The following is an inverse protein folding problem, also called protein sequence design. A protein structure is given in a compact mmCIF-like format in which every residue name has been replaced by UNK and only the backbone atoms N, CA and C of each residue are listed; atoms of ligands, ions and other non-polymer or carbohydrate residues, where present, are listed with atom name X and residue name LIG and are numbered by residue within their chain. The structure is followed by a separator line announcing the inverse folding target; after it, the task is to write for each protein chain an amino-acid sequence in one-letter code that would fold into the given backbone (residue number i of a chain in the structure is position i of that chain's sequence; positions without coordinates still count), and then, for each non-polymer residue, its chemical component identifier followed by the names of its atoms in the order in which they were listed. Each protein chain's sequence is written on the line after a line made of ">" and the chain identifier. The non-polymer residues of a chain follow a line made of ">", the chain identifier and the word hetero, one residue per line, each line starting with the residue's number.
data_IF_637365836856
#
_entry.id   IF_637365836856
#
_cell.length_a   1.000
_cell.length_b   1.000
_cell.length_c   1.000
_cell.angle_alpha   90.00
_cell.angle_beta   90.00
_cell.angle_gamma   90.00
#
_symmetry.space_group_name_H-M   'P 1'
#
loop_
_entity.id
_entity.type
_entity.pdbx_description
1 polymer ?
#
# COMPACT_ATOMS: atom_id res chain seq x y z
N UNK A 1 1.01 36.13 -9.12
CA UNK A 1 1.68 35.34 -10.48
C UNK A 1 1.24 34.34 -10.27
N UNK A 2 0.75 34.01 -11.56
CA UNK A 2 0.53 32.08 -11.63
C UNK A 2 1.38 31.10 -11.61
N UNK A 3 0.77 30.16 -10.31
CA UNK A 3 1.81 29.44 -9.85
C UNK A 3 1.30 28.15 -11.04
N UNK A 4 2.48 27.39 -11.71
CA UNK A 4 2.48 26.50 -12.83
C UNK A 4 3.11 25.19 -12.09
N UNK A 5 1.88 24.64 -12.30
CA UNK A 5 2.69 22.72 -11.73
C UNK A 5 3.01 22.09 -13.62
N UNK A 6 3.97 22.12 -13.52
CA UNK A 6 4.41 21.21 -15.02
C UNK A 6 4.93 19.24 -14.28
N UNK A 7 4.21 18.49 -14.67
CA UNK A 7 4.52 17.29 -14.48
C UNK A 7 5.78 16.63 -15.05
N UNK A 8 6.61 15.77 -14.60
CA UNK A 8 7.64 15.27 -15.41
C UNK A 8 6.99 14.34 -16.64
N UNK A 9 7.70 14.38 -17.84
CA UNK A 9 7.57 14.07 -19.02
C UNK A 9 7.06 12.41 -19.21
N UNK A 10 7.53 11.90 -18.52
CA UNK A 10 7.14 10.43 -18.77
C UNK A 10 6.84 9.92 -17.27
N UNK A 11 5.56 9.08 -16.58
CA UNK A 11 5.05 8.84 -15.67
C UNK A 11 4.72 7.50 -15.97
N UNK A 12 5.26 6.56 -15.82
CA UNK A 12 4.78 5.13 -15.94
C UNK A 12 5.45 4.78 -14.62
N UNK A 13 5.25 2.86 -14.23
CA UNK A 13 4.98 2.59 -13.70
C UNK A 13 6.51 2.53 -12.46
N UNK A 14 7.46 2.82 -13.31
CA UNK A 14 8.86 2.94 -12.70
C UNK A 14 8.70 3.91 -12.25
N UNK A 15 8.24 5.15 -12.62
CA UNK A 15 8.64 6.43 -12.37
C UNK A 15 8.08 6.62 -10.90
N UNK A 16 7.02 5.79 -10.65
CA UNK A 16 6.14 5.83 -9.60
C UNK A 16 7.04 6.26 -8.03
N UNK A 17 7.82 5.24 -7.96
CA UNK A 17 8.29 5.90 -6.20
C UNK A 17 9.18 7.28 -6.85
N UNK A 18 9.70 7.21 -7.67
CA UNK A 18 10.66 9.01 -8.10
C UNK A 18 9.29 10.07 -7.79
N UNK A 19 8.21 10.10 -8.57
CA UNK A 19 7.06 10.67 -8.06
C UNK A 19 6.85 10.99 -7.03
N UNK A 20 7.15 10.05 -6.20
CA UNK A 20 5.80 9.94 -4.60
C UNK A 20 7.23 10.88 -3.81
N UNK A 21 8.26 10.18 -4.17
CA UNK A 21 9.88 10.96 -3.51
C UNK A 21 9.78 12.84 -4.04
N UNK A 22 9.50 12.69 -4.99
CA UNK A 22 9.25 14.48 -5.24
C UNK A 22 7.98 15.20 -4.92
N UNK A 23 7.05 14.55 -4.51
CA UNK A 23 5.97 15.23 -3.84
C UNK A 23 6.16 16.05 -2.35
N UNK A 24 6.61 17.02 -2.58
CA UNK A 24 6.96 17.70 -0.95
C UNK A 24 5.97 19.09 -1.15
N UNK A 25 5.69 19.02 0.44
CA UNK A 25 5.05 20.15 0.43
C UNK A 25 5.47 21.97 -0.11
N UNK A 26 7.04 21.84 -0.27
CA UNK A 26 7.19 23.25 -1.38
C UNK A 26 7.09 22.62 -2.67
N UNK A 27 6.56 21.83 -3.39
CA UNK A 27 6.46 21.75 -4.79
C UNK A 27 5.09 21.55 -5.03
N UNK A 28 4.47 21.38 -4.52
CA UNK A 28 2.70 21.18 -4.58
C UNK A 28 2.15 21.87 -4.03
N UNK A 29 2.32 22.55 -2.76
CA UNK A 29 1.61 23.15 -1.87
C UNK A 29 1.53 25.00 -2.07
N UNK A 30 0.92 24.88 -3.52
CA UNK A 30 0.69 26.26 -3.59
C UNK A 30 0.95 27.35 -2.45
N UNK A 31 2.21 28.40 -2.59
CA UNK A 31 2.62 29.33 -1.77
C UNK A 31 1.71 30.09 -2.30
N UNK A 32 0.67 30.59 -1.28
CA UNK A 32 -0.24 31.35 -1.07
C UNK A 32 -0.73 32.43 -2.50
N UNK A 33 -1.06 31.30 -3.71
CA UNK A 33 -1.23 32.01 -5.12
C UNK A 33 -2.86 31.53 -5.04
N UNK A 34 -3.70 32.66 -5.68
CA UNK A 34 -5.34 32.01 -5.99
C UNK A 34 -4.81 31.55 -7.62
N UNK A 35 -4.06 31.58 -8.44
CA UNK A 35 -4.06 31.22 -9.67
C UNK A 35 -3.11 30.13 -9.78
N UNK A 36 -3.44 29.12 -10.50
CA UNK A 36 -3.04 27.88 -10.66
C UNK A 36 -2.61 27.16 -12.23
N UNK A 37 -2.01 27.23 -12.86
CA UNK A 37 -1.94 26.33 -14.15
C UNK A 37 -1.13 25.51 -14.24
N UNK A 38 -1.82 24.35 -14.65
CA UNK A 38 -1.32 23.19 -14.78
C UNK A 38 -1.47 22.71 -16.18
N UNK A 39 0.20 22.69 -16.40
CA UNK A 39 0.79 22.85 -17.76
C UNK A 39 0.99 20.92 -17.88
N UNK A 40 -0.13 20.46 -18.63
CA UNK A 40 0.10 18.95 -19.86
C UNK A 40 0.93 18.82 -20.59
N UNK A 41 1.08 19.75 -21.54
CA UNK A 41 1.52 20.11 -22.85
C UNK A 41 2.70 19.52 -23.37
N UNK A 42 3.71 19.55 -21.87
CA UNK A 42 5.56 18.76 -22.22
C UNK A 42 5.39 17.11 -21.86
N UNK A 43 3.93 16.97 -20.74
CA UNK A 43 3.24 15.04 -20.83
C UNK A 43 3.69 14.26 -22.04
N UNK A 44 4.52 13.57 -22.43
CA UNK A 44 4.80 12.42 -23.33
C UNK A 44 3.58 10.88 -22.95
N UNK A 45 3.80 10.53 -21.24
CA UNK A 45 3.44 9.30 -21.42
C UNK A 45 2.67 9.86 -19.55
N UNK A 46 1.52 9.22 -19.40
CA UNK A 46 1.08 9.21 -17.87
C UNK A 46 0.34 7.52 -17.78
N UNK A 47 0.46 7.18 -16.64
CA UNK A 47 -0.13 5.83 -16.20
C UNK A 47 -1.19 6.40 -15.86
N UNK A 48 -2.22 5.37 -15.59
CA UNK A 48 -3.83 5.51 -14.84
C UNK A 48 -3.23 5.56 -13.26
N UNK A 49 -2.38 5.73 -12.61
CA UNK A 49 -1.94 6.07 -11.12
C UNK A 49 -1.67 7.50 -11.78
N UNK A 50 -0.91 7.99 -11.99
CA UNK A 50 -0.40 9.29 -13.15
C UNK A 50 -1.81 9.86 -12.84
N UNK A 51 -2.78 9.95 -13.60
CA UNK A 51 -3.83 10.52 -13.81
C UNK A 51 -4.45 10.48 -12.93
N UNK A 52 -4.51 9.66 -11.76
CA UNK A 52 -5.94 9.77 -10.46
C UNK A 52 -5.44 10.46 -9.86
N UNK A 53 -3.76 10.36 -9.42
CA UNK A 53 -3.53 11.50 -8.33
C UNK A 53 -3.47 12.98 -8.93
N UNK A 54 -2.73 13.15 -10.06
CA UNK A 54 -2.45 14.39 -10.10
C UNK A 54 -3.82 15.27 -10.67
N UNK A 55 -4.91 14.46 -10.80
CA UNK A 55 -6.18 14.90 -11.53
C UNK A 55 -6.87 15.30 -9.93
N UNK A 56 -6.67 14.25 -9.13
CA UNK A 56 -7.56 14.56 -7.75
C UNK A 56 -6.94 15.66 -6.88
N UNK A 57 -5.32 15.54 -6.96
CA UNK A 57 -4.92 17.02 -6.36
C UNK A 57 -5.16 18.49 -6.70
N UNK A 58 -5.37 18.58 -8.59
CA UNK A 58 -5.87 19.71 -9.03
C UNK A 58 -7.32 19.72 -8.96
N UNK A 59 -8.13 18.61 -8.80
CA UNK A 59 -9.57 19.03 -7.91
C UNK A 59 -9.81 19.28 -6.51
N UNK A 60 -8.56 19.07 -5.67
CA UNK A 60 -8.70 19.61 -4.19
C UNK A 60 -8.27 21.07 -4.34
N UNK A 61 -7.56 21.20 -5.12
CA UNK A 61 -6.85 22.89 -5.39
C UNK A 61 -8.13 23.78 -5.77
N UNK A 62 -8.92 23.50 -6.52
CA UNK A 62 -10.18 23.57 -7.19
C UNK A 62 -11.21 23.81 -6.10
N UNK A 63 -11.52 22.90 -5.53
CA UNK A 63 -13.03 22.76 -4.56
C UNK A 63 -12.72 23.21 -3.35
N UNK A 64 -11.76 22.96 -2.83
CA UNK A 64 -11.10 22.72 -1.17
C UNK A 64 -10.29 24.43 -1.12
N UNK A 65 -9.54 24.25 -2.00
CA UNK A 65 -8.81 25.73 -1.95
C UNK A 65 -9.13 26.80 -2.72
N UNK A 66 -10.41 26.83 -3.17
CA UNK A 66 -10.72 27.93 -4.41
C UNK A 66 -10.22 28.22 -5.22
N UNK A 67 -9.25 27.44 -5.52
CA UNK A 67 -8.20 27.82 -6.99
C UNK A 67 -8.74 28.52 -8.38
N UNK A 68 -8.08 29.14 -8.87
CA UNK A 68 -8.70 29.44 -10.44
C UNK A 68 -7.39 28.64 -11.26
N UNK A 69 -8.15 27.62 -11.56
CA UNK A 69 -7.64 26.49 -12.22
C UNK A 69 -7.64 26.68 -13.70
N UNK A 70 -6.34 26.46 -14.58
CA UNK A 70 -5.81 26.72 -16.03
C UNK A 70 -5.11 25.31 -15.81
N UNK A 71 -5.85 24.48 -17.19
CA UNK A 71 -5.36 23.26 -17.42
C UNK A 71 -4.73 23.60 -19.01
N UNK A 72 -3.66 23.35 -19.44
CA UNK A 72 -3.04 23.64 -20.62
C UNK A 72 -2.60 22.06 -21.09
N UNK A 73 -2.89 21.64 -22.37
CA UNK A 73 -2.99 20.39 -23.00
C UNK A 73 -1.82 20.58 -24.20
N UNK A 74 -1.18 19.68 -24.58
CA UNK A 74 -0.05 19.80 -26.29
C UNK A 74 -1.20 19.35 -26.83
N UNK A 75 -0.93 20.54 -27.92
CA UNK A 75 -1.53 19.85 -29.60
C UNK A 75 -1.81 18.58 -29.91
N UNK A 76 -2.59 17.83 -29.93
CA UNK A 76 -3.31 16.65 -30.28
C UNK A 76 -2.29 15.48 -29.71
N UNK A 77 -1.53 15.73 -28.96
CA UNK A 77 -0.26 14.74 -28.61
C UNK A 77 -0.81 13.42 -28.31
N UNK A 78 -0.13 12.25 -27.88
CA UNK A 78 -0.74 11.14 -27.57
C UNK A 78 -1.34 11.00 -26.22
N UNK A 79 -0.40 11.75 -25.16
CA UNK A 79 -0.91 12.25 -24.25
C UNK A 79 -2.17 13.09 -23.80
N UNK A 80 -2.19 13.75 -24.82
CA UNK A 80 -3.41 14.90 -24.18
C UNK A 80 -4.19 14.49 -24.82
N UNK A 81 -4.22 13.48 -25.82
CA UNK A 81 -5.70 12.65 -26.42
C UNK A 81 -5.70 11.70 -25.13
N UNK A 82 -4.82 11.17 -24.51
CA UNK A 82 -5.08 10.04 -23.34
C UNK A 82 -6.11 10.90 -22.11
N UNK A 83 -5.12 12.19 -22.08
CA UNK A 83 -5.69 13.03 -20.92
C UNK A 83 -7.29 13.46 -21.05
N UNK A 84 -7.86 13.31 -22.25
CA UNK A 84 -8.99 13.13 -22.61
C UNK A 84 -9.61 12.11 -22.85
N UNK A 85 -9.33 11.20 -23.26
CA UNK A 85 -10.02 9.95 -23.04
C UNK A 85 -10.56 9.69 -21.33
N UNK A 86 -9.04 9.89 -20.68
CA UNK A 86 -9.28 9.77 -19.17
C UNK A 86 -10.49 10.02 -18.34
N UNK A 87 -10.70 11.27 -18.73
CA UNK A 87 -12.10 12.15 -18.12
C UNK A 87 -11.37 13.56 -17.92
N UNK A 88 -10.11 13.57 -17.76
CA UNK A 88 -9.46 14.98 -16.59
C UNK A 88 -10.93 16.10 -17.23
N UNK A 89 -10.87 16.47 -18.79
CA UNK A 89 -11.88 17.52 -18.92
C UNK A 89 -13.13 17.35 -17.84
N UNK A 90 -13.60 16.62 -18.05
CA UNK A 90 -15.02 16.17 -17.43
C UNK A 90 -15.07 16.75 -16.29
N UNK A 91 -13.63 15.69 -15.53
CA UNK A 91 -14.05 15.50 -13.74
C UNK A 91 -12.98 17.27 -13.13
N UNK A 92 -12.47 18.53 -14.21
CA UNK A 92 -12.14 19.41 -13.56
C UNK A 92 -12.86 20.45 -14.36
N UNK A 93 -14.11 20.21 -14.87
CA UNK A 93 -14.64 21.35 -15.61
C UNK A 93 -14.46 22.09 -16.56
N UNK A 94 -13.45 21.50 -17.93
CA UNK A 94 -12.92 22.27 -18.97
C UNK A 94 -13.38 21.88 -19.85
N UNK A 95 -13.07 22.80 -21.24
CA UNK A 95 -13.34 22.56 -22.45
C UNK A 95 -11.87 22.34 -23.27
N UNK A 96 -11.34 21.06 -23.38
CA UNK A 96 -10.37 20.53 -24.08
C UNK A 96 -10.52 21.52 -25.70
N UNK A 97 -9.06 21.90 -26.17
CA UNK A 97 -8.84 22.76 -27.30
C UNK A 97 -8.95 22.25 -28.32
N UNK A 98 -9.84 20.38 -28.53
CA UNK A 98 -9.45 19.22 -29.33
C UNK A 98 -10.17 18.32 -29.11
N UNK A 99 -11.72 17.51 -29.59
CA UNK A 99 -12.00 16.10 -29.32
C UNK A 99 -11.08 15.13 -29.65
N UNK A 100 -11.28 14.06 -28.82
CA UNK A 100 -10.72 12.50 -29.05
C UNK A 100 -11.61 11.83 -28.25
N UNK A 101 -11.72 10.50 -30.00
CA UNK A 101 -12.78 9.36 -29.77
C UNK A 101 -12.17 8.58 -28.44
N UNK A 102 -13.17 8.21 -27.69
CA UNK A 102 -13.50 7.65 -26.19
C UNK A 102 -12.90 6.13 -26.49
N UNK A 103 -11.94 5.44 -26.24
CA UNK A 103 -11.38 4.58 -25.58
C UNK A 103 -12.45 3.37 -25.95
N UNK A 104 -12.20 2.08 -25.89
CA UNK A 104 -12.95 1.24 -26.36
C UNK A 104 -13.52 0.87 -24.28
N UNK A 105 -14.71 0.27 -24.20
CA UNK A 105 -14.96 0.63 -22.74
C UNK A 105 -14.93 -0.87 -22.14
N UNK A 106 -13.66 -1.94 -22.76
CA UNK A 106 -13.45 -3.21 -22.64
C UNK A 106 -11.82 -2.90 -22.34
N UNK A 107 -11.10 -1.67 -22.63
CA UNK A 107 -9.57 -1.07 -22.19
C UNK A 107 -9.85 -0.51 -20.47
N UNK A 108 -10.52 0.73 -20.89
CA UNK A 108 -10.47 1.23 -19.23
C UNK A 108 -11.69 1.76 -19.03
N UNK A 109 -11.93 2.24 -18.23
CA UNK A 109 -12.55 2.85 -17.35
C UNK A 109 -12.56 3.86 -16.74
N UNK A 110 -13.00 5.27 -17.21
CA UNK A 110 -12.23 6.64 -17.03
C UNK A 110 -12.22 6.67 -15.82
N UNK A 111 -11.44 8.09 -15.39
CA UNK A 111 -12.06 8.55 -13.87
C UNK A 111 -13.35 8.39 -13.83
N UNK A 112 -13.79 8.38 -12.47
CA UNK A 112 -15.00 8.04 -11.69
C UNK A 112 -14.73 8.52 -10.42
N UNK A 113 -15.47 9.55 -9.88
CA UNK A 113 -15.29 10.61 -8.57
C UNK A 113 -16.24 9.24 -7.68
N UNK A 114 -15.53 9.37 -6.58
CA UNK A 114 -16.12 8.54 -5.21
C UNK A 114 -16.14 9.33 -4.79
N UNK A 115 -17.86 9.51 -4.25
CA UNK A 115 -17.67 10.78 -3.44
C UNK A 115 -19.06 10.03 -1.99
N UNK A 116 -19.81 8.87 -2.74
CA UNK A 116 -20.87 8.29 -1.84
C UNK A 116 -20.69 6.62 -2.27
N UNK A 117 -21.36 6.23 -1.48
CA UNK A 117 -21.66 4.75 -1.61
C UNK A 117 -22.24 4.01 -2.52
N UNK A 118 -22.92 4.64 -3.42
CA UNK A 118 -23.75 4.51 -4.45
C UNK A 118 -22.58 4.80 -6.08
N UNK A 119 -21.32 4.98 -5.33
CA UNK A 119 -20.40 4.97 -6.76
C UNK A 119 -19.56 4.01 -6.81
N UNK A 120 -19.45 3.67 -5.61
CA UNK A 120 -18.44 1.95 -5.21
C UNK A 120 -18.86 0.74 -6.19
N UNK A 121 -20.27 0.83 -6.29
CA UNK A 121 -20.67 -0.63 -6.92
C UNK A 121 -20.64 -0.31 -8.64
N UNK A 122 -20.65 1.16 -8.83
CA UNK A 122 -20.90 1.16 -10.38
C UNK A 122 -19.08 1.49 -10.67
N UNK A 123 -17.96 1.98 -10.21
CA UNK A 123 -16.95 1.63 -10.32
C UNK A 123 -16.30 -0.25 -10.85
N UNK A 124 -16.85 -0.89 -9.35
CA UNK A 124 -16.48 -2.16 -9.69
C UNK A 124 -16.81 -3.11 -10.27
N UNK A 125 -18.26 -2.78 -11.06
CA UNK A 125 -18.87 -3.34 -12.09
C UNK A 125 -17.91 -2.81 -13.34
N UNK A 126 -17.08 -1.66 -13.54
CA UNK A 126 -16.68 -1.41 -14.72
C UNK A 126 -14.85 -1.89 -14.83
N UNK A 127 -14.78 -1.72 -13.56
CA UNK A 127 -13.36 -3.14 -13.14
C UNK A 127 -13.84 -4.43 -13.26
N UNK A 128 -14.82 -5.43 -13.08
CA UNK A 128 -14.90 -6.62 -13.13
C UNK A 128 -15.14 -6.98 -14.63
N UNK A 129 -15.92 -5.87 -15.30
CA UNK A 129 -16.06 -6.16 -17.10
C UNK A 129 -14.27 -6.36 -17.39
N UNK A 130 -13.70 -5.74 -17.15
CA UNK A 130 -12.02 -5.28 -17.65
C UNK A 130 -11.27 -6.46 -17.53
N UNK A 131 -11.49 -7.18 -15.76
CA UNK A 131 -11.22 -8.53 -15.71
C UNK A 131 -12.22 -9.52 -16.56
N UNK A 132 -12.71 -9.66 -16.74
CA UNK A 132 -13.75 -10.03 -18.14
C UNK A 132 -13.67 -11.57 -17.00
N UNK A 133 -14.04 -11.89 -15.57
CA UNK A 133 -14.51 -13.13 -15.12
C UNK A 133 -15.54 -14.06 -15.95
N UNK A 134 -15.28 -15.14 -16.07
CA UNK A 134 -16.45 -16.33 -16.85
C UNK A 134 -17.14 -16.94 -15.34
N UNK A 135 -16.38 -16.88 -14.25
CA UNK A 135 -17.20 -17.50 -13.23
C UNK A 135 -17.93 -16.46 -12.52
N UNK A 136 -19.17 -16.52 -11.79
CA UNK A 136 -19.85 -15.62 -11.55
C UNK A 136 -20.26 -16.38 -9.69
N UNK A 137 -19.08 -16.76 -9.29
CA UNK A 137 -19.42 -16.85 -7.60
C UNK A 137 -18.07 -16.81 -7.15
N UNK A 138 -16.81 -17.00 -8.54
CA UNK A 138 -15.43 -16.15 -8.41
C UNK A 138 -15.59 -14.75 -8.94
N UNK A 139 -16.73 -14.00 -9.32
CA UNK A 139 -17.29 -12.85 -9.92
C UNK A 139 -17.26 -11.96 -8.37
N UNK A 140 -18.37 -12.69 -7.87
CA UNK A 140 -19.04 -12.13 -6.45
C UNK A 140 -17.62 -11.85 -5.40
N UNK A 141 -16.85 -12.81 -5.13
CA UNK A 141 -15.55 -12.58 -4.37
C UNK A 141 -14.69 -11.89 -4.21
N UNK A 142 -14.01 -11.67 -6.28
CA UNK A 142 -13.03 -10.37 -6.63
C UNK A 142 -13.93 -8.68 -6.51
N UNK A 143 -15.44 -8.98 -7.15
CA UNK A 143 -15.93 -7.65 -6.18
C UNK A 143 -15.90 -7.34 -5.30
N UNK A 144 -15.89 -8.33 -4.10
CA UNK A 144 -16.19 -8.39 -2.65
C UNK A 144 -14.70 -7.21 -2.54
N UNK A 145 -13.39 -8.01 -3.40
CA UNK A 145 -11.97 -6.99 -2.87
C UNK A 145 -12.49 -6.09 -3.34
N UNK A 146 -12.39 -5.96 -4.66
CA UNK A 146 -11.96 -4.59 -4.89
C UNK A 146 -12.70 -3.28 -5.07
N UNK A 147 -14.35 -3.23 -4.24
CA UNK A 147 -14.69 -2.75 -3.48
C UNK A 147 -14.67 -2.41 -2.28
N UNK A 148 -13.24 -2.51 -1.71
CA UNK A 148 -12.91 -2.35 -0.58
C UNK A 148 -11.90 -0.96 -1.13
N UNK A 149 -11.68 -0.79 -1.69
CA UNK A 149 -10.46 0.36 -2.12
C UNK A 149 -11.27 1.64 -2.32
N UNK A 150 -12.18 1.86 -3.20
CA UNK A 150 -13.24 3.00 -3.36
C UNK A 150 -14.09 3.46 -2.11
N UNK A 151 -14.44 1.82 -1.03
CA UNK A 151 -15.40 2.33 0.14
C UNK A 151 -14.42 2.73 1.20
N UNK A 152 -13.24 2.79 1.04
CA UNK A 152 -11.78 3.01 2.42
C UNK A 152 -12.15 4.66 1.76
N UNK A 153 -12.21 5.07 0.70
CA UNK A 153 -12.34 6.85 0.34
C UNK A 153 -13.53 6.87 0.82
N UNK A 154 -14.54 6.46 1.08
CA UNK A 154 -16.06 7.17 1.66
C UNK A 154 -15.81 6.66 3.17
N UNK A 155 -15.90 5.88 3.49
CA UNK A 155 -15.50 5.41 4.78
C UNK A 155 -14.80 6.31 5.67
N UNK A 156 -13.15 6.80 5.20
CA UNK A 156 -12.31 7.04 6.03
C UNK A 156 -11.63 8.42 5.72
N UNK A 157 -11.99 8.53 4.25
CA UNK A 157 -10.80 9.80 3.26
C UNK A 157 -11.18 11.43 4.43
N UNK A 158 -12.95 11.37 4.64
CA UNK A 158 -13.23 12.91 5.01
C UNK A 158 -12.95 13.83 4.25
N UNK A 159 -12.56 13.32 2.78
CA UNK A 159 -12.16 14.36 1.72
C UNK A 159 -12.99 14.91 1.78
N UNK A 160 -13.55 16.04 1.17
CA UNK A 160 -14.18 17.00 0.90
C UNK A 160 -14.77 17.22 -1.06
N UNK A 161 -13.56 17.01 -1.80
CA UNK A 161 -13.94 16.47 -3.06
C UNK A 161 -14.23 15.01 -3.27
N UNK A 162 -14.69 14.04 -2.10
CA UNK A 162 -14.11 12.35 -2.28
C UNK A 162 -12.98 12.11 -2.92
N UNK A 163 -13.22 11.17 -3.20
CA UNK A 163 -11.64 10.30 -4.28
C UNK A 163 -11.95 10.11 -6.15
N UNK A 164 -10.22 9.90 -6.47
CA UNK A 164 -10.96 9.45 -7.87
C UNK A 164 -10.32 7.91 -7.91
N UNK A 165 -11.04 7.44 -8.93
CA UNK A 165 -10.65 5.72 -9.33
C UNK A 165 -10.78 5.65 -10.88
N UNK A 166 -9.49 4.77 -11.40
CA UNK A 166 -9.61 4.45 -12.75
C UNK A 166 -9.04 3.49 -13.08
N UNK A 167 -9.23 3.10 -14.04
CA UNK A 167 -8.96 1.37 -14.15
C UNK A 167 -8.48 1.37 -15.99
N UNK A 168 -7.40 0.45 -16.06
CA UNK A 168 -7.16 -0.12 -17.00
C UNK A 168 -7.07 -1.49 -17.86
N UNK A 169 -7.33 -1.70 -18.59
CA UNK A 169 -6.22 -3.41 -18.93
C UNK A 169 -5.08 -3.05 -20.33
N UNK A 170 -4.24 -3.77 -20.15
CA UNK A 170 -3.60 -3.64 -20.82
C UNK A 170 -3.33 -5.27 -21.93
N UNK A 171 -3.26 -5.58 -22.15
CA UNK A 171 -3.97 -6.87 -23.39
C UNK A 171 -2.19 -7.53 -23.46
N UNK A 172 -0.99 -6.58 -23.78
CA UNK A 172 0.01 -6.90 -24.12
C UNK A 172 0.53 -7.63 -22.78
N UNK A 173 0.14 -7.39 -21.80
CA UNK A 173 1.24 -8.17 -20.25
C UNK A 173 -0.13 -8.60 -19.56
N UNK A 174 -1.32 -8.93 -20.12
CA UNK A 174 -2.38 -9.63 -19.16
C UNK A 174 -2.98 -8.18 -18.23
N UNK A 175 -2.39 -7.49 -17.65
CA UNK A 175 -2.83 -6.70 -16.85
C UNK A 175 -4.17 -5.52 -16.18
N UNK A 176 -4.68 -6.09 -15.62
CA UNK A 176 -6.12 -4.63 -15.32
C UNK A 176 -5.17 -3.95 -13.94
N UNK A 177 -5.13 -2.54 -14.25
CA UNK A 177 -4.12 -1.73 -13.26
C UNK A 177 -5.56 -0.98 -12.90
N UNK A 178 -5.62 -0.71 -11.64
CA UNK A 178 -6.52 -0.30 -10.46
C UNK A 178 -6.31 0.93 -9.83
N UNK A 179 -6.28 2.06 -10.28
CA UNK A 179 -5.98 3.42 -9.15
C UNK A 179 -7.26 3.78 -8.50
N UNK A 180 -6.73 4.46 -6.96
CA UNK A 180 -8.04 4.82 -6.07
C UNK A 180 -6.91 5.96 -5.49
N UNK A 181 -7.18 7.25 -5.25
CA UNK A 181 -6.82 8.05 -4.79
C UNK A 181 -7.81 8.93 -3.64
N UNK A 182 -7.82 9.35 -2.69
CA UNK A 182 -8.14 10.46 -2.17
C UNK A 182 -7.25 11.85 -1.50
N UNK A 183 -7.95 13.06 -0.97
CA UNK A 183 -7.10 14.08 -0.68
C UNK A 183 -7.57 14.33 0.81
N UNK A 184 -7.51 13.10 1.61
CA UNK A 184 -8.05 13.36 3.17
C UNK A 184 -7.41 13.40 4.10
N UNK A 185 -7.51 12.75 5.21
CA UNK A 185 -6.85 12.57 6.19
C UNK A 185 -5.79 11.97 6.40
N UNK A 186 -5.55 10.65 5.87
CA UNK A 186 -4.46 9.69 5.39
C UNK A 186 -4.65 8.87 6.20
N UNK A 187 -4.13 7.10 6.46
CA UNK A 187 -4.23 6.44 6.97
C UNK A 187 -3.75 6.68 8.70
N UNK A 188 -2.62 7.44 9.03
CA UNK A 188 -1.88 7.47 10.26
C UNK A 188 -3.86 8.24 10.67
N UNK A 189 -3.82 9.26 10.51
CA UNK A 189 -5.20 9.81 11.06
C UNK A 189 -6.34 9.09 11.12
N UNK A 190 -6.62 8.40 10.23
CA UNK A 190 -8.21 7.33 10.20
C UNK A 190 -7.49 6.49 11.73
N UNK A 191 -6.16 5.88 11.55
CA UNK A 191 -6.21 5.17 12.66
C UNK A 191 -5.66 5.25 14.37
N UNK A 192 -5.04 6.13 14.37
CA UNK A 192 -5.19 7.17 15.53
C UNK A 192 -6.15 7.06 16.60
N UNK A 193 -7.50 6.84 16.23
CA UNK A 193 -8.63 7.02 17.79
C UNK A 193 -8.41 5.37 18.22
N UNK A 194 -8.21 4.14 17.72
CA UNK A 194 -7.92 3.06 17.89
C UNK A 194 -6.43 2.21 18.15
N UNK A 195 -5.67 2.93 17.61
CA UNK A 195 -4.06 2.70 17.66
C UNK A 195 -3.49 4.03 17.93
N UNK A 196 -3.29 4.53 19.13
CA UNK A 196 -2.74 5.86 19.67
C UNK A 196 -1.05 5.92 19.44
N UNK A 197 -0.74 4.38 19.76
CA UNK A 197 0.77 4.37 19.82
C UNK A 197 1.07 4.04 18.26
N UNK A 198 0.40 4.55 17.11
CA UNK A 198 1.00 4.42 15.88
C UNK A 198 1.19 5.95 15.74
N UNK A 199 2.02 6.50 15.90
CA UNK A 199 3.19 7.70 15.74
C UNK A 199 3.46 8.12 14.55
N UNK A 200 4.01 7.12 13.28
CA UNK A 200 4.43 7.27 12.23
C UNK A 200 3.62 7.05 10.56
N UNK A 201 3.64 7.12 9.63
CA UNK A 201 2.73 7.26 8.18
C UNK A 201 3.13 5.58 8.15
N UNK A 202 4.49 5.42 8.21
CA UNK A 202 5.05 4.09 7.79
C UNK A 202 4.17 3.13 8.77
N UNK A 203 4.15 2.96 9.86
CA UNK A 203 3.66 2.43 10.86
C UNK A 203 1.71 2.03 10.73
N UNK A 204 1.48 3.40 9.83
CA UNK A 204 0.03 3.29 10.29
C UNK A 204 0.12 2.44 9.10
N UNK A 205 0.54 2.43 8.15
CA UNK A 205 0.36 1.88 6.50
C UNK A 205 0.74 -0.02 6.94
N UNK A 206 1.57 -0.03 7.61
CA UNK A 206 2.06 -1.26 7.98
C UNK A 206 0.63 -2.50 8.69
N UNK A 207 0.43 -1.28 10.00
CA UNK A 207 -0.89 -2.21 10.87
C UNK A 207 -2.24 -2.11 9.62
N UNK A 208 -2.15 -1.00 9.00
CA UNK A 208 -3.60 -1.27 8.23
C UNK A 208 -3.63 -2.46 7.32
N UNK A 209 -2.78 -2.96 6.85
CA UNK A 209 -2.74 -4.11 5.92
C UNK A 209 -2.71 -5.24 6.39
N UNK A 210 -2.93 -5.47 7.65
CA UNK A 210 -2.84 -6.96 8.36
C UNK A 210 -4.50 -6.72 8.98
N UNK A 211 -4.77 -8.35 8.88
CA UNK A 211 -6.22 -8.52 9.42
C UNK A 211 -7.01 -8.26 10.32
N UNK A 212 -8.05 -8.02 10.37
CA UNK A 212 -8.96 -6.88 11.19
C UNK A 212 -8.51 -5.61 12.05
N UNK A 213 -7.65 -4.56 11.14
CA UNK A 213 -7.45 -3.61 11.46
C UNK A 213 -8.34 -2.67 10.71
N UNK A 214 -9.07 -1.77 11.53
CA UNK A 214 -9.93 -0.47 10.99
C UNK A 214 -10.13 0.39 12.21
N UNK A 215 -10.11 2.00 11.16
CA UNK A 215 -10.28 2.45 12.58
C UNK A 215 -12.17 2.90 13.01
N UNK A 216 -12.76 2.09 12.55
CA UNK A 216 -14.48 1.93 12.53
C UNK A 216 -14.82 0.69 12.44
N UNK A 217 -14.43 0.06 13.71
CA UNK A 217 -15.49 -0.99 13.58
C UNK A 217 -17.11 -1.02 14.31
N UNK A 218 -17.65 -0.23 12.97
CA UNK A 218 -19.26 -0.03 13.67
C UNK A 218 -20.25 -0.98 12.96
N UNK A 219 -21.30 -1.39 14.36
CA UNK A 219 -22.06 -2.41 14.18
C UNK A 219 -23.18 -2.07 13.06
N UNK A 220 -23.32 -2.38 11.84
CA UNK A 220 -24.37 -2.41 11.08
C UNK A 220 -24.48 -2.23 9.72
N UNK A 221 -24.33 -3.46 8.54
CA UNK A 221 -25.46 -3.37 7.53
C UNK A 221 -24.64 -4.41 6.95
N UNK A 222 -25.77 -5.64 6.13
CA UNK A 222 -25.42 -6.92 6.01
C UNK A 222 -25.53 -7.99 7.06
N UNK A 223 -26.42 -8.77 7.68
CA UNK A 223 -26.04 -9.59 8.97
C UNK A 223 -25.74 -10.93 8.31
N UNK A 224 -24.67 -11.43 7.89
CA UNK A 224 -23.99 -12.52 7.45
C UNK A 224 -22.60 -12.48 7.30
N UNK A 225 -21.99 -11.03 7.74
CA UNK A 225 -20.55 -10.32 7.09
C UNK A 225 -19.84 -9.31 7.86
N UNK A 226 -20.60 -8.96 9.47
CA UNK A 226 -20.08 -8.16 10.51
C UNK A 226 -18.50 -8.76 11.02
N UNK A 227 -18.46 -10.27 10.67
CA UNK A 227 -17.17 -10.86 10.74
C UNK A 227 -15.84 -10.47 9.96
N UNK A 228 -16.13 -9.31 8.93
CA UNK A 228 -14.72 -9.20 8.08
C UNK A 228 -14.67 -7.63 7.74
N UNK A 229 -14.67 -7.36 8.79
CA UNK A 229 -14.56 -6.06 8.96
C UNK A 229 -12.95 -5.75 8.75
N UNK A 230 -12.20 -5.19 8.40
CA UNK A 230 -11.26 -5.11 8.14
C UNK A 230 -9.80 -5.79 7.64
N UNK A 231 -10.88 -6.93 7.11
CA UNK A 231 -9.93 -7.53 6.08
C UNK A 231 -9.59 -7.31 4.58
N UNK A 232 -10.39 -6.66 4.10
CA UNK A 232 -10.53 -5.67 2.61
C UNK A 232 -8.89 -5.57 2.45
N UNK A 233 -8.44 -5.08 2.60
CA UNK A 233 -7.51 -4.57 2.46
C UNK A 233 -6.06 -5.43 2.53
N UNK A 234 -5.99 -6.34 3.54
CA UNK A 234 -5.41 -7.69 3.50
C UNK A 234 -5.55 -8.78 2.06
N UNK A 235 -6.68 -8.82 2.22
CA UNK A 235 -7.35 -9.89 0.96
C UNK A 235 -6.75 -8.96 -0.37
N UNK A 236 -7.24 -7.82 -0.89
CA UNK A 236 -6.96 -7.77 -1.72
C UNK A 236 -5.22 -7.36 -2.31
N UNK A 237 -4.64 -6.92 -1.32
CA UNK A 237 -2.88 -7.44 -1.36
C UNK A 237 -2.48 -8.87 -1.42
N UNK A 238 -3.19 -9.88 -0.80
CA UNK A 238 -2.84 -11.01 -0.40
C UNK A 238 -3.04 -11.44 -2.35
N UNK A 239 -4.13 -11.39 -2.42
CA UNK A 239 -4.83 -11.53 -4.20
C UNK A 239 -3.57 -11.31 -5.62
N UNK A 240 -3.31 -9.71 -5.12
CA UNK A 240 -2.91 -9.48 -6.05
C UNK A 240 -1.26 -9.89 -6.47
N UNK A 241 -0.72 -9.75 -5.00
CA UNK A 241 0.73 -10.06 -5.19
C UNK A 241 0.82 -12.06 -5.23
N UNK A 242 0.07 -12.78 -4.45
CA UNK A 242 -0.03 -14.15 -5.00
C UNK A 242 -0.02 -14.30 -6.67
N UNK A 243 -0.77 -14.24 -7.21
CA UNK A 243 -1.16 -13.88 -8.92
C UNK A 243 -0.48 -12.85 -9.73
N UNK A 244 0.86 -12.77 -8.87
CA UNK A 244 2.03 -12.35 -9.70
C UNK A 244 1.51 -10.55 -10.21
N UNK A 245 0.90 -10.24 -9.56
CA UNK A 245 0.63 -8.82 -9.71
C UNK A 245 1.67 -7.69 -8.57
N UNK A 246 0.39 -6.67 -8.78
CA UNK A 246 1.34 -5.84 -7.61
C UNK A 246 0.14 -5.10 -6.77
N UNK A 247 0.54 -4.45 -5.50
CA UNK A 247 -0.06 -3.58 -4.69
C UNK A 247 1.08 -2.27 -4.31
N UNK A 248 0.63 -1.08 -5.13
CA UNK A 248 0.80 0.35 -4.52
C UNK A 248 0.49 0.83 -3.38
N UNK A 249 0.92 1.41 -2.02
CA UNK A 249 -0.12 1.58 -1.19
C UNK A 249 0.78 2.54 -0.47
N UNK A 250 0.48 4.31 -0.24
CA UNK A 250 0.71 5.38 0.49
C UNK A 250 -0.22 6.10 1.18
N UNK A 251 0.16 6.89 1.97
CA UNK A 251 -0.30 7.65 2.59
C UNK A 251 0.76 8.65 3.40
N UNK A 252 0.33 10.15 3.07
CA UNK A 252 1.56 11.18 4.20
C UNK A 252 2.93 10.68 3.43
N UNK A 253 3.93 10.45 4.23
CA UNK A 253 5.12 10.84 4.01
C UNK A 253 5.65 8.93 3.93
N UNK A 254 5.00 8.16 3.41
CA UNK A 254 5.12 6.67 3.35
C UNK A 254 4.64 6.05 2.34
N UNK A 255 5.12 4.50 1.53
CA UNK A 255 4.44 3.92 0.26
C UNK A 255 5.27 2.66 0.64
N UNK A 256 4.10 1.73 0.22
CA UNK A 256 4.71 0.56 0.21
C UNK A 256 4.31 -0.02 -1.26
N UNK A 257 5.50 -1.01 -1.44
CA UNK A 257 5.36 -1.64 -3.24
C UNK A 257 5.25 -2.91 -2.60
N UNK A 258 4.64 -3.64 -3.16
CA UNK A 258 4.29 -5.21 -2.60
C UNK A 258 3.91 -5.78 -3.77
N UNK A 259 4.94 -7.17 -4.18
CA UNK A 259 4.83 -7.89 -5.50
C UNK A 259 4.71 -9.32 -5.57
N UNK A 260 4.35 -10.20 -6.56
CA UNK A 260 4.77 -11.40 -6.74
C UNK A 260 5.72 -11.74 -7.75
N UNK A 261 6.71 -12.32 -7.90
CA UNK A 261 7.78 -12.81 -8.54
C UNK A 261 6.97 -13.92 -8.94
N UNK A 262 7.85 -14.66 -10.42
CA UNK A 262 7.20 -15.42 -11.05
C UNK A 262 7.19 -16.70 -10.82
N UNK A 263 8.43 -16.72 -9.91
CA UNK A 263 8.89 -18.17 -8.96
C UNK A 263 7.96 -18.57 -7.74
N UNK A 264 6.24 -17.68 -7.40
CA UNK A 264 5.83 -17.55 -6.46
C UNK A 264 6.13 -16.71 -5.07
N UNK A 265 7.55 -16.32 -5.29
CA UNK A 265 7.54 -15.25 -3.46
C UNK A 265 6.96 -13.97 -3.76
N UNK A 266 7.12 -13.67 -2.97
CA UNK A 266 6.23 -12.65 -2.50
C UNK A 266 7.88 -11.77 -2.05
N UNK A 267 7.56 -9.83 -3.25
CA UNK A 267 8.33 -9.55 -2.92
C UNK A 267 7.68 -8.18 -2.44
N UNK A 268 8.87 -7.34 -1.81
CA UNK A 268 7.75 -5.98 -0.54
C UNK A 268 9.17 -5.44 -0.59
N UNK A 269 8.49 -3.71 -0.42
CA UNK A 269 9.20 -2.55 -0.25
C UNK A 269 8.94 -1.42 0.34
N UNK A 270 9.74 -1.14 1.51
CA UNK A 270 9.11 0.25 2.33
C UNK A 270 9.33 1.24 1.78
N UNK A 271 9.11 2.60 1.63
CA UNK A 271 9.56 3.67 1.54
C UNK A 271 9.02 4.67 2.44
N UNK A 272 9.72 5.36 3.00
CA UNK A 272 9.72 7.06 3.58
C UNK A 272 10.81 7.92 2.77
N UNK A 273 9.94 9.09 3.03
CA UNK A 273 10.16 10.29 2.11
C UNK A 273 9.62 11.75 2.52
N UNK A 274 10.73 12.22 2.23
CA UNK A 274 10.15 13.88 2.70
C UNK A 274 8.88 14.61 1.94
N UNK A 275 8.67 13.70 0.64
CA UNK A 275 7.32 13.88 0.43
C UNK A 275 6.23 13.64 0.94
N UNK A 276 5.24 14.32 0.76
CA UNK A 276 3.70 13.52 1.72
C UNK A 276 2.54 13.72 0.92
N UNK A 277 1.83 12.32 0.74
CA UNK A 277 0.32 13.16 0.09
C UNK A 277 -0.45 12.93 0.65
N UNK A 278 -0.86 14.15 0.73
CA UNK A 278 -2.11 14.84 1.63
C UNK A 278 -2.95 14.21 1.38
N UNK A 279 -3.70 12.62 1.96
CA UNK A 279 -4.73 11.32 1.38
C UNK A 279 -4.30 10.15 1.56
N UNK A 280 -4.66 9.72 0.92
CA UNK A 280 -4.29 7.71 0.74
C UNK A 280 -4.43 8.03 -0.75
N UNK A 281 -3.89 7.02 -1.40
CA UNK A 281 -3.76 5.91 -2.49
C UNK A 281 -3.40 4.60 -2.61
N UNK A 282 -3.90 3.71 -3.69
CA UNK A 282 -3.81 2.69 -3.85
C UNK A 282 -3.35 2.71 -5.17
N UNK A 283 -2.41 1.42 -5.54
CA UNK A 283 -2.54 1.21 -7.29
C UNK A 283 -2.61 -0.26 -7.06
N UNK A 284 -3.43 -1.17 -7.67
CA UNK A 284 -3.80 -3.05 -7.81
C UNK A 284 -3.34 -3.11 -8.73
N UNK A 285 -2.50 -4.10 -9.40
CA UNK A 285 -2.19 -4.66 -10.34
C UNK A 285 -2.87 -6.02 -10.53
N UNK A 286 -3.95 -6.58 -11.17
CA UNK A 286 -4.50 -7.99 -11.16
C UNK A 286 -4.16 -8.79 -12.82
N UNK A 287 -3.41 -9.77 -12.56
CA UNK A 287 -3.70 -10.80 -13.92
C UNK A 287 -4.88 -11.35 -14.29
N UNK A 288 -5.24 -11.14 -15.29
CA UNK A 288 -6.90 -11.72 -15.83
C UNK A 288 -6.43 -12.91 -16.52
N UNK A 289 -5.42 -13.50 -16.26
CA UNK A 289 -4.96 -15.12 -16.26
C UNK A 289 -5.16 -15.76 -15.65
N UNK A 290 -4.28 -14.87 -14.08
CA UNK A 290 -4.70 -15.59 -12.95
C UNK A 290 -5.79 -15.49 -12.58
N UNK A 291 -6.55 -15.05 -12.69
CA UNK A 291 -8.08 -15.14 -12.02
C UNK A 291 -8.96 -16.12 -11.57
N UNK A 292 -8.24 -17.57 -12.38
CA UNK A 292 -9.13 -18.61 -12.31
C UNK A 292 -8.10 -19.78 -11.03
N UNK A 293 -7.42 -18.60 -10.43
CA UNK A 293 -6.58 -19.33 -9.11
C UNK A 293 -7.00 -18.36 -7.88
N UNK A 294 -8.09 -17.84 -7.88
CA UNK A 294 -8.53 -16.65 -7.06
C UNK A 294 -9.07 -17.59 -5.89
N UNK A 295 -9.94 -18.16 -5.72
CA UNK A 295 -10.78 -18.80 -5.43
C UNK A 295 -10.31 -19.80 -4.07
N UNK A 296 -8.66 -20.44 -4.82
CA UNK A 296 -7.61 -21.06 -3.92
C UNK A 296 -6.59 -20.30 -2.84
N UNK A 297 -6.64 -18.94 -3.53
CA UNK A 297 -6.32 -17.62 -3.11
C UNK A 297 -7.24 -17.79 -1.64
N UNK A 298 -8.46 -17.39 -1.94
CA UNK A 298 -9.60 -16.62 -1.19
C UNK A 298 -9.21 -17.62 0.18
N UNK A 299 -9.18 -19.18 0.06
CA UNK A 299 -9.17 -19.77 0.88
C UNK A 299 -7.93 -19.72 1.77
N UNK A 300 -6.80 -19.37 1.31
CA UNK A 300 -5.41 -19.16 1.47
C UNK A 300 -5.68 -17.59 2.60
N UNK A 301 -6.09 -16.75 2.30
CA UNK A 301 -6.54 -15.62 2.48
C UNK A 301 -7.70 -15.37 3.88
N UNK A 302 -8.43 -16.91 4.31
CA UNK A 302 -9.29 -17.46 5.36
C UNK A 302 -8.59 -17.68 5.99
N UNK A 303 -7.97 -18.67 5.71
CA UNK A 303 -6.69 -19.63 6.79
C UNK A 303 -5.80 -18.27 7.26
N UNK A 304 -5.51 -17.83 6.57
CA UNK A 304 -4.03 -16.76 6.92
C UNK A 304 -4.89 -15.28 8.25
N UNK A 305 -5.73 -15.30 7.60
CA UNK A 305 -6.79 -14.07 8.40
C UNK A 305 -7.05 -15.18 9.65
N UNK A 306 -7.93 -16.80 10.12
CA UNK A 306 -8.05 -17.12 10.74
C UNK A 306 -6.60 -17.17 11.99
N UNK A 307 -5.75 -17.69 11.15
CA UNK A 307 -4.38 -18.12 11.73
C UNK A 307 -3.96 -16.63 12.51
N UNK A 308 -4.01 -15.43 12.50
CA UNK A 308 -4.03 -14.38 12.86
C UNK A 308 -4.84 -14.30 14.19
N UNK A 309 -6.09 -14.31 13.68
CA UNK A 309 -6.92 -14.07 15.16
C UNK A 309 -7.02 -14.78 16.07
N UNK A 310 -6.08 -17.18 16.10
CA UNK A 310 -5.93 -17.71 17.09
C UNK A 310 -4.80 -17.13 17.79
N UNK A 311 -4.10 -16.60 17.22
CA UNK A 311 -2.99 -16.48 18.22
C UNK A 311 -2.05 -15.03 17.27
N UNK A 312 -2.62 -13.77 17.90
CA UNK A 312 -2.05 -12.39 17.14
C UNK A 312 -0.64 -12.46 17.38
N UNK A 313 0.46 -13.23 17.94
CA UNK A 313 1.65 -13.38 17.65
C UNK A 313 1.94 -14.44 16.33
N UNK A 314 1.06 -14.84 15.99
CA UNK A 314 1.81 -15.71 14.54
C UNK A 314 1.91 -14.94 13.60
N UNK A 315 0.60 -13.34 13.72
CA UNK A 315 1.40 -12.65 12.23
C UNK A 315 2.76 -12.45 12.54
N UNK A 316 3.19 -12.40 11.11
CA UNK A 316 4.54 -13.18 10.55
C UNK A 316 5.64 -11.75 10.66
N UNK A 317 6.93 -12.48 11.24
CA UNK A 317 7.91 -11.91 10.57
C UNK A 317 7.75 -11.04 9.47
N UNK A 318 8.17 -9.57 9.31
CA UNK A 318 8.49 -8.90 8.52
C UNK A 318 9.49 -8.88 7.54
N UNK A 319 9.37 -9.66 6.76
CA UNK A 319 10.75 -10.02 5.69
C UNK A 319 9.83 -9.19 4.47
N UNK A 320 10.99 -8.19 3.79
CA UNK A 320 11.23 -7.33 2.85
C UNK A 320 12.88 -7.56 2.11
N UNK A 321 12.74 -6.83 1.09
CA UNK A 321 13.99 -7.54 -0.11
C UNK A 321 15.26 -6.55 -0.08
N UNK A 322 14.65 -5.36 0.22
CA UNK A 322 16.02 -4.00 0.65
C UNK A 322 15.23 -3.29 2.04
N UNK A 323 16.13 -3.43 2.69
CA UNK A 323 15.85 -1.92 4.44
C UNK A 323 15.03 -0.99 3.60
N UNK A 324 14.22 -0.32 4.54
CA UNK A 324 13.24 0.53 4.21
C UNK A 324 14.36 1.85 4.22
N UNK A 325 14.29 2.56 2.69
CA UNK A 325 14.47 3.15 2.40
C UNK A 325 14.26 5.11 2.75
N UNK A 326 15.02 5.25 3.89
CA UNK A 326 15.05 6.75 4.83
C UNK A 326 14.34 6.90 5.99
N UNK A 327 14.49 6.61 6.89
CA UNK A 327 14.12 6.44 8.20
C UNK A 327 14.75 6.86 9.57
N UNK A 328 14.34 6.81 10.65
CA UNK A 328 15.47 6.94 11.58
C UNK A 328 15.59 5.72 12.33
N UNK A 329 15.22 4.65 11.45
CA UNK A 329 15.10 3.04 12.03
C UNK A 329 16.89 2.81 11.93
N UNK A 330 17.18 1.96 12.75
CA UNK A 330 18.37 1.43 12.79
C UNK A 330 18.79 0.42 11.76
N UNK A 331 19.30 0.64 11.09
CA UNK A 331 19.64 -0.48 9.76
C UNK A 331 21.30 -1.26 10.61
N UNK A 332 21.08 -2.25 10.95
CA UNK A 332 21.99 -3.62 11.33
C UNK A 332 22.24 -4.66 9.47
N UNK A 333 23.51 -4.22 9.30
CA UNK A 333 24.23 -5.02 8.41
C UNK A 333 25.12 -6.30 8.64
N UNK A 334 24.28 -7.29 8.44
CA UNK A 334 24.35 -8.66 9.12
C UNK A 334 25.66 -9.22 8.25
N UNK A 335 25.62 -8.90 7.39
CA UNK A 335 27.23 -9.46 6.66
C UNK A 335 28.11 -8.57 7.19
N UNK A 336 28.23 -7.23 8.02
CA UNK A 336 29.60 -7.25 8.79
C UNK A 336 29.67 -7.83 10.39
N UNK A 337 28.87 -9.01 10.95
CA UNK A 337 29.33 -9.75 11.77
C UNK A 337 28.72 -10.85 11.86
N UNK A 338 28.03 -11.53 10.67
CA UNK A 338 27.81 -12.89 10.04
C UNK A 338 28.89 -13.92 10.55
N UNK A 339 28.03 -15.13 11.67
CA UNK A 339 28.83 -16.04 11.66
C UNK A 339 28.63 -15.90 13.54
N UNK A 340 29.66 -14.29 13.58
CA UNK A 340 29.62 -14.17 15.44
C UNK A 340 28.81 -14.18 15.98
N UNK A 341 28.50 -15.13 16.43
CA UNK A 341 27.47 -15.08 18.19
C UNK A 341 27.32 -14.17 18.92
N UNK A 342 28.91 -14.20 19.57
CA UNK A 342 28.87 -13.27 20.87
C UNK A 342 28.05 -11.93 20.25
N UNK A 343 28.90 -11.20 18.80
CA UNK A 343 28.36 -9.68 18.66
C UNK A 343 27.06 -9.85 18.48
N UNK A 344 26.25 -11.10 17.86
CA UNK A 344 25.20 -10.35 17.40
C UNK A 344 24.14 -10.48 18.45
N UNK A 345 24.87 -11.04 19.38
CA UNK A 345 24.03 -10.71 21.11
C UNK A 345 24.12 -9.47 21.86
N UNK A 346 25.57 -8.94 21.83
CA UNK A 346 26.05 -7.97 21.76
C UNK A 346 25.21 -6.53 21.88
N UNK A 347 24.87 -6.72 19.94
CA UNK A 347 24.08 -5.94 19.11
C UNK A 347 22.83 -6.18 19.79
N UNK A 348 22.38 -7.11 19.75
CA UNK A 348 20.50 -7.38 19.88
C UNK A 348 20.80 -6.71 21.62
N UNK A 349 21.45 -6.90 22.55
CA UNK A 349 21.14 -5.97 23.99
C UNK A 349 21.42 -4.83 24.00
N UNK A 350 22.49 -4.14 23.44
CA UNK A 350 22.70 -2.96 23.56
C UNK A 350 22.18 -1.84 22.39
N UNK A 351 21.99 -2.72 21.05
CA UNK A 351 21.28 -1.48 20.66
C UNK A 351 19.77 -2.12 20.20
N UNK A 352 19.58 -3.16 19.75
CA UNK A 352 18.06 -3.38 18.92
C UNK A 352 17.01 -3.41 20.30
N UNK A 353 17.32 -4.24 21.60
CA UNK A 353 16.13 -3.81 22.76
C UNK A 353 16.00 -2.63 22.88
N UNK A 354 16.66 -1.56 23.53
CA UNK A 354 16.68 -0.28 23.98
C UNK A 354 16.05 0.54 22.44
N UNK A 355 16.37 0.45 21.44
CA UNK A 355 15.89 1.18 20.15
C UNK A 355 14.15 0.51 20.42
N UNK A 356 13.54 -0.82 20.35
CA UNK A 356 12.64 -1.15 20.30
C UNK A 356 11.60 -0.43 21.47
N UNK A 357 12.29 -0.72 22.53
CA UNK A 357 11.48 -0.09 23.80
C UNK A 357 11.54 1.52 23.91
N UNK A 358 12.24 2.20 22.74
CA UNK A 358 11.73 3.57 22.56
C UNK A 358 10.89 3.89 21.03
N UNK A 359 10.39 2.54 20.86
CA UNK A 359 8.99 2.76 19.88
C UNK A 359 10.01 3.49 18.52
N UNK A 360 11.43 2.80 18.19
CA UNK A 360 11.66 2.83 16.80
C UNK A 360 12.02 2.05 16.16
N UNK A 361 12.20 1.87 15.45
CA UNK A 361 12.36 0.86 14.04
C UNK A 361 13.74 0.20 13.94
N UNK A 362 13.60 -1.14 13.73
CA UNK A 362 15.02 -1.87 13.56
C UNK A 362 14.85 -2.53 12.03
N UNK A 363 16.07 -2.63 11.32
CA UNK A 363 16.00 -3.35 9.86
C UNK A 363 17.20 -4.46 10.50
N UNK A 364 16.43 -5.76 10.24
CA UNK A 364 18.01 -6.92 9.80
C UNK A 364 18.09 -6.94 8.36
N UNK A 365 19.55 -5.93 8.04
CA UNK A 365 19.89 -6.72 6.48
C UNK A 365 20.42 -7.94 6.49
N UNK A 366 20.28 -9.04 5.94
CA UNK A 366 21.02 -10.11 5.76
C UNK A 366 21.64 -9.88 3.97
N UNK A 367 21.32 -8.62 3.80
CA UNK A 367 22.04 -8.75 1.90
C UNK A 367 23.43 -9.06 1.87
N UNK A 368 23.34 -9.96 1.13
CA UNK A 368 25.03 -10.28 1.19
C UNK A 368 25.52 -11.70 1.97
N UNK A 369 24.82 -11.90 3.31
CA UNK A 369 24.59 -13.24 3.69
C UNK A 369 23.85 -14.27 2.64
N UNK A 370 24.94 -15.51 2.85
CA UNK A 370 24.48 -16.45 2.10
C UNK A 370 24.02 -17.59 2.43
N UNK A 371 23.90 -17.77 3.95
CA UNK A 371 22.73 -18.60 4.60
C UNK A 371 23.52 -18.21 5.82
N UNK A 372 22.65 -17.61 6.84
CA UNK A 372 22.78 -17.60 8.29
C UNK A 372 22.22 -18.90 9.02
N UNK A 373 23.37 -19.30 9.86
CA UNK A 373 22.81 -20.78 10.79
C UNK A 373 21.91 -20.24 12.04
N UNK A 374 20.88 -21.13 12.22
CA UNK A 374 19.57 -21.38 13.09
C UNK A 374 20.71 -20.69 15.23
N UNK A 375 22.01 -20.96 15.02
CA UNK A 375 22.51 -20.39 16.60
C UNK A 375 22.80 -19.15 16.00
N UNK A 376 23.08 -18.27 15.09
CA UNK A 376 23.23 -17.05 15.13
C UNK A 376 22.15 -16.26 15.04
N UNK A 377 20.86 -16.96 13.92
CA UNK A 377 19.81 -15.89 14.20
C UNK A 377 18.96 -16.21 15.87
N UNK A 378 19.52 -17.03 16.28
CA UNK A 378 18.69 -17.29 17.65
C UNK A 378 19.57 -16.02 18.58
N UNK A 379 20.85 -15.99 18.73
CA UNK A 379 21.96 -14.82 18.99
C UNK A 379 21.18 -13.15 18.30
N UNK A 380 20.59 -13.37 17.14
CA UNK A 380 20.04 -12.06 16.76
C UNK A 380 19.11 -12.18 17.46
N UNK A 381 17.96 -12.59 17.34
CA UNK A 381 16.47 -11.94 17.76
C UNK A 381 16.10 -13.22 18.89
N UNK A 382 16.05 -14.26 18.74
CA UNK A 382 15.17 -15.05 20.02
C UNK A 382 14.38 -14.01 20.66
N UNK A 383 15.59 -13.50 22.19
CA UNK A 383 14.74 -12.52 22.47
C UNK A 383 14.29 -11.26 21.97
N UNK A 384 14.55 -10.85 21.26
CA UNK A 384 13.52 -8.91 20.78
C UNK A 384 12.87 -10.25 20.30
N UNK A 385 12.16 -11.49 19.83
CA UNK A 385 10.81 -11.84 19.94
C UNK A 385 10.34 -12.71 20.63
N UNK A 386 10.67 -12.80 21.69
CA UNK A 386 10.49 -13.40 22.86
C UNK A 386 10.11 -12.36 23.83
N UNK A 387 10.78 -11.04 24.62
CA UNK A 387 10.53 -10.48 25.20
C UNK A 387 10.21 -9.11 24.76
N UNK A 388 10.23 -8.78 23.44
CA UNK A 388 10.08 -7.47 23.17
C UNK A 388 8.18 -7.29 22.34
N UNK A 389 7.32 -7.03 22.92
CA UNK A 389 5.82 -6.96 22.07
C UNK A 389 5.74 -6.30 20.68
N UNK A 390 6.63 -5.28 20.98
CA UNK A 390 6.53 -4.23 19.18
C UNK A 390 7.48 -4.89 18.43
N UNK A 391 8.43 -5.95 18.86
CA UNK A 391 9.17 -6.21 17.59
C UNK A 391 8.69 -6.83 16.43
N UNK A 392 7.38 -7.44 16.56
CA UNK A 392 6.68 -7.71 15.40
C UNK A 392 6.14 -6.51 14.28
N UNK A 393 6.07 -5.51 14.92
CA UNK A 393 5.99 -4.07 14.19
C UNK A 393 6.97 -3.10 13.60
N UNK A 394 7.70 -3.32 14.21
CA UNK A 394 8.80 -2.28 14.60
C UNK A 394 9.80 -2.75 13.65
N UNK A 395 10.20 -4.34 13.76
CA UNK A 395 11.46 -4.93 13.04
C UNK A 395 11.25 -5.41 11.81
N UNK A 396 11.84 -5.16 10.79
CA UNK A 396 11.71 -5.47 9.34
C UNK A 396 13.19 -6.56 9.50
N UNK A 397 12.75 -7.55 8.69
CA UNK A 397 14.02 -8.17 8.17
C UNK A 397 14.01 -8.21 6.60
N UNK A 398 15.37 -7.96 6.35
CA UNK A 398 15.73 -7.22 4.80
C UNK A 398 16.89 -8.64 4.12
N UNK A 399 16.46 -8.42 2.71
CA UNK A 399 17.69 -9.66 2.04
C UNK A 399 18.16 -10.96 2.55
N UNK A 400 16.92 -11.57 2.88
CA UNK A 400 17.40 -12.99 2.88
C UNK A 400 17.14 -14.17 1.87
N UNK A 401 17.94 -14.67 1.77
CA UNK A 401 18.20 -16.10 0.82
C UNK A 401 16.99 -16.75 1.66
N UNK A 402 16.25 -17.89 0.75
CA UNK A 402 15.52 -19.00 1.25
C UNK A 402 15.81 -19.47 2.59
N UNK A 403 16.91 -20.03 3.19
CA UNK A 403 17.61 -20.95 3.56
C UNK A 403 17.86 -20.12 4.79
N UNK A 404 18.04 -18.87 5.12
CA UNK A 404 17.97 -17.70 6.16
C UNK A 404 16.48 -17.23 6.53
N UNK A 405 15.76 -17.59 5.62
CA UNK A 405 14.05 -16.65 5.84
C UNK A 405 13.58 -17.99 6.88
N UNK A 406 13.76 -19.88 6.09
CA UNK A 406 13.39 -20.54 7.07
C UNK A 406 14.14 -20.50 8.68
N UNK A 407 15.37 -20.64 8.38
CA UNK A 407 16.28 -20.44 10.28
C UNK A 407 14.93 -19.39 11.20
N UNK A 408 15.33 -18.27 10.79
CA UNK A 408 14.38 -16.93 11.35
C UNK A 408 13.06 -17.65 11.64
N UNK A 409 12.02 -18.28 10.62
CA UNK A 409 11.23 -18.77 11.20
C UNK A 409 10.89 -19.67 12.28
N UNK A 410 11.83 -20.86 12.13
CA UNK A 410 12.02 -21.89 13.24
C UNK A 410 12.54 -21.21 14.58
N UNK A 411 13.48 -19.91 14.54
CA UNK A 411 13.48 -19.55 15.68
C UNK A 411 12.27 -17.95 16.33
N UNK A 412 11.45 -18.15 15.28
CA UNK A 412 10.50 -17.28 15.84
C UNK A 412 9.38 -18.20 16.63
N UNK A 413 9.38 -19.55 16.00
CA UNK A 413 8.44 -20.68 16.36
C UNK A 413 8.57 -20.86 18.12
N UNK A 414 9.81 -20.80 17.87
CA UNK A 414 10.54 -21.10 18.90
C UNK A 414 10.18 -20.11 20.48
N UNK A 415 10.69 -19.14 20.16
CA UNK A 415 10.12 -17.96 21.08
C UNK A 415 8.58 -17.70 21.07
N UNK A 416 7.93 -18.13 20.64
CA UNK A 416 6.38 -18.20 21.03
C UNK A 416 5.92 -19.05 21.19
N UNK A 417 6.45 -20.21 21.30
CA UNK A 417 6.21 -21.70 22.21
C UNK A 417 6.72 -21.09 23.53
N UNK A 418 7.74 -20.65 23.79
CA UNK A 418 8.09 -20.35 25.12
C UNK A 418 7.57 -19.50 25.86
N UNK A 419 6.91 -18.40 25.20
CA UNK A 419 6.15 -17.29 26.01
C UNK A 419 4.89 -17.83 26.38
N UNK A 420 4.29 -18.74 25.61
CA UNK A 420 3.09 -19.54 25.60
C UNK A 420 3.40 -20.27 27.29
N UNK A 421 4.51 -21.02 27.48
CA UNK A 421 4.63 -21.93 28.32
C UNK A 421 5.05 -20.65 29.86
N UNK A 422 5.37 -19.64 29.56
CA UNK A 422 5.84 -18.64 30.75
C UNK A 422 4.47 -18.35 31.15
N UNK A 423 3.38 -18.08 30.46
CA UNK A 423 1.87 -17.40 30.54
C UNK A 423 1.68 -19.04 31.37
N UNK A 424 1.37 -19.63 31.00
CA UNK A 424 0.60 -20.76 31.53
C UNK A 424 1.40 -21.45 32.67
N UNK A 425 2.53 -20.98 33.36
CA UNK A 425 3.04 -21.33 34.65
C UNK A 425 2.25 -20.78 35.93
N UNK A 426 1.94 -21.44 36.82
CA UNK A 426 1.01 -21.34 38.19
C UNK A 426 2.01 -20.29 38.63
N UNK A 427 0.95 -19.19 38.80
CA UNK A 427 1.32 -18.00 39.78
C UNK A 427 2.30 -18.73 41.04
N UNK A 428 3.59 -18.13 40.91
CA UNK A 428 4.87 -18.51 42.43
C UNK A 428 4.29 -17.92 43.15
N UNK A 429 3.36 -19.21 44.28
CA UNK A 429 2.90 -18.52 45.66
C UNK A 429 4.70 -18.14 46.42
N UNK A 430 3.77 -16.80 46.75
CA UNK A 430 5.10 -16.08 47.51
C UNK A 430 5.19 -16.56 49.15
#
# INVERSE_FOLDING_TARGET
>A
MAYTITPPQYLGDKDFVNFFKSWTPETWLARQTSDIVADLSSVEFMAPWAVVLYTNYLLWLKEVRQNRLEVKLGDSSRSSVYAIQSGIPSILGFQPGFSAESQSKDRMSPLTRIQTSDDVPKFAQTVMRLLNVGDEELEGALRYSIIELPRNVVQHSKSRPGGLAMAQYYPKTGLVEVAVADVGIGVLQALKPKYPEVDTDLKALRLSILPHVSGTFSSGAYGSMSDNAGLGLFFIKEIATRSSGGFFFGSGSAMMDLWGNEDGTLGKQYLSSHGEWPGTFAMLQLRRDAIAEFDSLLGVCRELAAAVTKDPSTLSLDFSDRPPFQGSALILKVIEFDENVQRAADIREKQVIPQLAANKEVAWDFTGVRAATQSFVHACMYRVLRDCPNARTLMTICGCTKATKEAIKTVAAYAALGAKQLKDAPPQKE
#
